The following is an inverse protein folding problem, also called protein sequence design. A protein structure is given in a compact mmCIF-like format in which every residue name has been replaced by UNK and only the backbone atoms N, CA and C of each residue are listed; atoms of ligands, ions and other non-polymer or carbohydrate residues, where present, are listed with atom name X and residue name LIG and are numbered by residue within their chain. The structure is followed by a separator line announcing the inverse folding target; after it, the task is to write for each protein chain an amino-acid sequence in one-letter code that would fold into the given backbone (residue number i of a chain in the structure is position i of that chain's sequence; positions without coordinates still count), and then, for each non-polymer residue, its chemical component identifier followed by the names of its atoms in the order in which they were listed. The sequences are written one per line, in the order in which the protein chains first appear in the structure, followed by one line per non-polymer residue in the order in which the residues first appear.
data_IF_311275378343
#
_entry.id   IF_311275378343
#
_cell.length_a   1.000
_cell.length_b   1.000
_cell.length_c   1.000
_cell.angle_alpha   90.00
_cell.angle_beta   90.00
_cell.angle_gamma   90.00
#
_symmetry.space_group_name_H-M   'P 1'
#
loop_
_entity.id
_entity.type
_entity.pdbx_description
1 polymer ?
#
# COMPACT_ATOMS: atom_id res chain seq x y z
N UNK A 1 -4.04 8.21 69.04
CA UNK A 1 -2.77 7.63 68.77
C UNK A 1 -3.30 6.85 67.91
N UNK A 2 -3.93 5.67 68.47
CA UNK A 2 -4.38 4.31 67.42
C UNK A 2 -4.99 4.70 66.09
N UNK A 3 -5.53 6.13 65.81
CA UNK A 3 -6.38 6.04 64.52
C UNK A 3 -5.41 6.17 63.50
N UNK A 4 -4.23 6.37 63.41
CA UNK A 4 -3.04 6.53 62.76
C UNK A 4 -3.25 5.06 61.81
N UNK A 5 -2.65 4.13 62.68
CA UNK A 5 -2.54 2.75 62.19
C UNK A 5 -3.37 2.20 61.13
N UNK A 6 -4.68 2.44 61.62
CA UNK A 6 -5.82 2.30 60.92
C UNK A 6 -6.28 2.20 59.77
N UNK A 7 -5.68 3.89 59.32
CA UNK A 7 -5.57 4.32 58.13
C UNK A 7 -5.01 3.47 57.32
N UNK A 8 -3.09 3.37 57.91
CA UNK A 8 -2.67 2.67 56.95
C UNK A 8 -2.70 1.37 56.05
N UNK A 9 -3.44 0.22 57.46
CA UNK A 9 -3.86 -1.07 56.88
C UNK A 9 -5.34 -0.81 55.82
N UNK A 10 -6.07 -0.05 55.92
CA UNK A 10 -7.12 0.23 54.78
C UNK A 10 -6.21 0.45 53.46
N UNK A 11 -5.16 0.89 53.10
CA UNK A 11 -4.19 1.11 51.46
C UNK A 11 -3.96 0.50 51.48
N UNK A 12 -3.25 -0.32 51.98
CA UNK A 12 -2.55 -1.68 51.54
C UNK A 12 -3.38 -2.48 50.34
N UNK A 13 -4.54 -2.78 51.49
CA UNK A 13 -5.42 -3.67 50.81
C UNK A 13 -6.42 -3.32 49.35
N UNK A 14 -6.50 -2.28 49.46
CA UNK A 14 -6.90 -1.43 48.15
C UNK A 14 -6.27 -2.16 46.87
N UNK A 15 -4.55 -1.70 47.04
CA UNK A 15 -3.42 -1.47 46.33
C UNK A 15 -3.85 -2.89 45.69
N UNK A 16 -3.64 -3.92 46.77
CA UNK A 16 -3.84 -5.58 45.82
C UNK A 16 -5.23 -6.05 45.36
N UNK A 17 -6.25 -5.27 45.42
CA UNK A 17 -7.08 -6.03 44.76
C UNK A 17 -7.21 -4.96 43.31
N UNK A 18 -6.97 -3.94 42.93
CA UNK A 18 -7.31 -3.26 41.81
C UNK A 18 -6.04 -3.82 41.29
N UNK A 19 -4.70 -4.64 41.55
CA UNK A 19 -3.72 -5.21 40.68
C UNK A 19 -4.00 -5.80 40.14
N UNK A 20 -4.90 -7.09 41.01
CA UNK A 20 -5.28 -8.46 40.39
C UNK A 20 -6.62 -7.77 39.20
N UNK A 21 -7.27 -6.96 38.99
CA UNK A 21 -8.31 -6.64 38.26
C UNK A 21 -7.76 -6.44 36.79
N UNK A 22 -6.56 -5.51 37.19
CA UNK A 22 -6.28 -4.69 35.97
C UNK A 22 -5.56 -5.79 35.08
N UNK A 23 -4.80 -7.31 35.21
CA UNK A 23 -4.25 -8.24 34.90
C UNK A 23 -5.08 -9.00 33.57
N UNK A 24 -6.41 -9.30 34.30
CA UNK A 24 -7.45 -10.21 33.48
C UNK A 24 -7.58 -9.64 32.46
N UNK A 25 -7.88 -8.44 32.86
CA UNK A 25 -8.31 -7.65 31.54
C UNK A 25 -7.36 -7.54 30.02
N UNK A 26 -6.00 -7.12 30.61
CA UNK A 26 -5.28 -7.35 29.17
C UNK A 26 -5.30 -8.29 27.94
N UNK A 27 -5.06 -9.70 29.00
CA UNK A 27 -5.05 -11.04 28.28
C UNK A 27 -6.18 -10.99 26.83
N UNK A 28 -7.03 -10.92 27.06
CA UNK A 28 -8.25 -10.44 26.29
C UNK A 28 -8.27 -9.98 24.69
N UNK A 29 -7.17 -8.91 24.94
CA UNK A 29 -7.20 -8.04 23.59
C UNK A 29 -6.30 -8.72 22.81
N UNK A 30 -5.14 -9.63 22.82
CA UNK A 30 -4.30 -10.12 22.15
C UNK A 30 -4.73 -10.87 20.76
N UNK A 31 -5.69 -11.54 21.98
CA UNK A 31 -6.16 -12.78 20.84
C UNK A 31 -6.93 -12.15 19.35
N UNK A 32 -7.71 -11.24 19.33
CA UNK A 32 -8.39 -10.85 18.55
C UNK A 32 -7.60 -10.07 17.61
N UNK A 33 -6.58 -9.48 17.63
CA UNK A 33 -5.23 -9.23 16.78
C UNK A 33 -4.93 -10.11 15.61
N UNK A 34 -4.87 -11.36 16.22
CA UNK A 34 -3.96 -12.15 15.69
C UNK A 34 -5.48 -13.00 14.54
N UNK A 35 -6.52 -13.07 14.69
CA UNK A 35 -6.82 -13.57 14.41
C UNK A 35 -7.41 -12.81 12.91
N UNK A 36 -7.44 -11.29 13.29
CA UNK A 36 -7.72 -10.76 12.19
C UNK A 36 -6.21 -10.57 10.96
N UNK A 37 -5.16 -10.87 11.66
CA UNK A 37 -4.07 -11.05 10.90
C UNK A 37 -4.09 -12.26 10.17
N UNK A 38 -4.50 -12.89 10.43
CA UNK A 38 -4.38 -14.96 9.79
C UNK A 38 -5.11 -14.62 8.46
N UNK A 39 -6.30 -13.22 8.76
CA UNK A 39 -7.16 -13.86 7.07
C UNK A 39 -6.44 -12.96 6.58
N UNK A 40 -5.61 -11.76 6.18
CA UNK A 40 -5.10 -11.69 5.42
C UNK A 40 -3.93 -11.71 4.83
N UNK A 41 -3.48 -13.15 5.15
CA UNK A 41 -2.15 -13.50 4.46
C UNK A 41 -2.56 -14.53 3.76
N UNK A 42 -3.90 -14.96 3.28
CA UNK A 42 -3.80 -16.05 2.64
C UNK A 42 -4.52 -15.96 1.27
N UNK A 43 -4.99 -14.70 1.10
CA UNK A 43 -5.61 -14.55 -0.45
C UNK A 43 -4.83 -13.01 -1.29
N UNK A 44 -3.87 -13.46 -2.15
CA UNK A 44 -3.65 -11.82 -2.75
C UNK A 44 -5.41 -11.42 -3.43
N UNK A 45 -5.33 -10.08 -2.70
CA UNK A 45 -6.75 -9.99 -2.76
C UNK A 45 -6.82 -9.90 -4.64
N UNK A 46 -7.88 -10.37 -5.50
CA UNK A 46 -8.23 -9.97 -7.22
C UNK A 46 -7.88 -8.69 -7.02
N UNK A 47 -7.29 -8.23 -7.80
CA UNK A 47 -7.59 -6.84 -8.42
C UNK A 47 -9.02 -5.90 -8.11
N UNK A 48 -9.07 -5.28 -7.61
CA UNK A 48 -10.71 -4.89 -7.98
C UNK A 48 -10.58 -4.25 -9.07
N UNK A 49 -11.99 -4.39 -9.54
CA UNK A 49 -12.27 -4.08 -10.82
C UNK A 49 -11.97 -2.85 -11.75
N UNK A 50 -12.08 -2.07 -11.06
CA UNK A 50 -11.80 -0.67 -11.47
C UNK A 50 -9.94 -0.49 -11.24
N UNK A 51 -9.37 -1.16 -10.47
CA UNK A 51 -7.64 -0.90 -10.57
C UNK A 51 -7.52 -2.28 -11.88
N UNK A 52 -8.43 -3.01 -12.26
CA UNK A 52 -8.05 -4.00 -13.28
C UNK A 52 -8.32 -3.48 -14.94
N UNK A 53 -8.83 -2.14 -14.95
CA UNK A 53 -9.73 -1.47 -15.86
C UNK A 53 -8.78 0.06 -16.30
N UNK A 54 -7.94 0.25 -14.73
CA UNK A 54 -6.61 1.39 -14.61
C UNK A 54 -5.59 0.75 -15.38
N UNK A 55 -4.91 -0.64 -15.00
CA UNK A 55 -4.08 -1.41 -15.66
C UNK A 55 -4.21 -1.46 -16.87
N UNK A 56 -5.72 -1.93 -17.59
CA UNK A 56 -5.39 -2.44 -18.76
C UNK A 56 -6.09 -0.92 -20.06
N UNK A 57 -7.00 -0.14 -19.50
CA UNK A 57 -7.28 0.48 -20.60
C UNK A 57 -6.10 2.14 -19.97
N UNK A 58 -5.23 2.41 -19.09
CA UNK A 58 -4.50 3.13 -19.06
C UNK A 58 -3.32 3.38 -19.17
N UNK A 59 -2.77 1.95 -18.22
CA UNK A 59 -1.24 1.63 -17.86
C UNK A 59 -0.40 1.09 -19.21
N UNK A 60 -1.77 0.00 -19.63
CA UNK A 60 -0.92 -0.73 -20.66
C UNK A 60 -0.98 -0.08 -21.56
N UNK A 61 -1.50 1.07 -22.57
CA UNK A 61 -1.36 2.15 -23.20
C UNK A 61 -0.54 2.97 -23.04
N UNK A 62 0.18 3.64 -22.00
CA UNK A 62 1.47 4.46 -21.59
C UNK A 62 2.79 3.93 -21.87
N UNK A 63 3.52 4.13 -22.95
CA UNK A 63 4.70 4.06 -23.35
C UNK A 63 5.92 4.74 -22.92
N UNK A 64 6.90 4.60 -22.94
CA UNK A 64 8.02 4.53 -22.45
C UNK A 64 9.04 5.22 -23.31
N UNK A 65 8.79 6.71 -23.56
CA UNK A 65 9.17 7.51 -25.41
C UNK A 65 10.71 6.67 -25.78
N UNK A 66 11.11 6.20 -25.08
CA UNK A 66 12.91 5.56 -25.41
C UNK A 66 12.96 4.00 -25.56
N UNK A 67 11.76 3.83 -25.47
CA UNK A 67 11.72 2.04 -25.22
C UNK A 67 10.21 1.11 -25.18
N UNK A 68 10.02 0.61 -26.65
CA UNK A 68 8.62 0.40 -27.23
C UNK A 68 7.85 -0.39 -26.49
N UNK A 69 7.75 -0.62 -25.12
CA UNK A 69 6.81 -1.48 -24.24
C UNK A 69 6.50 -0.35 -23.37
N UNK A 70 5.39 -0.83 -22.92
CA UNK A 70 4.32 0.06 -22.14
C UNK A 70 5.20 0.02 -20.70
N UNK A 71 4.35 1.30 -19.79
CA UNK A 71 5.02 0.80 -18.66
C UNK A 71 4.77 0.04 -17.62
N UNK A 72 3.35 -0.57 -17.55
CA UNK A 72 2.83 -1.72 -16.87
C UNK A 72 4.19 -3.19 -17.01
N UNK A 73 4.56 -3.63 -18.46
CA UNK A 73 5.43 -4.86 -18.63
C UNK A 73 6.65 -4.47 -19.05
N UNK A 74 7.48 -3.72 -18.37
CA UNK A 74 8.16 -2.50 -17.87
C UNK A 74 8.27 -2.52 -16.63
N UNK A 75 7.33 -3.04 -15.86
CA UNK A 75 7.56 -2.94 -14.31
C UNK A 75 7.62 -1.63 -13.56
N UNK A 76 7.37 -0.51 -14.22
CA UNK A 76 7.96 0.88 -13.93
C UNK A 76 6.63 0.75 -12.70
N UNK A 77 5.59 0.18 -12.37
CA UNK A 77 4.57 0.55 -11.94
C UNK A 77 4.55 -0.38 -10.65
N UNK A 78 4.80 -0.42 -9.56
CA UNK A 78 5.06 -0.37 -8.10
C UNK A 78 3.65 -0.87 -7.45
N UNK A 79 2.77 -0.12 -7.08
CA UNK A 79 1.01 -0.29 -6.78
C UNK A 79 -0.02 0.37 -7.60
N UNK A 80 -1.19 -0.32 -7.10
CA UNK A 80 -1.92 0.68 -8.09
C UNK A 80 -3.15 0.32 -6.91
N UNK A 81 -3.93 1.26 -6.70
CA UNK A 81 -4.88 1.14 -5.43
C UNK A 81 -6.19 2.17 -6.08
N UNK A 82 -7.22 1.60 -6.03
CA UNK A 82 -8.46 2.13 -6.96
C UNK A 82 -9.45 2.44 -5.29
N UNK A 83 -10.10 3.36 -4.67
CA UNK A 83 -11.11 3.61 -3.93
C UNK A 83 -12.55 3.13 -4.59
N UNK A 84 -13.62 2.63 -3.37
CA UNK A 84 -14.58 2.39 -4.16
C UNK A 84 -15.23 3.81 -4.77
N UNK A 85 -14.81 5.04 -4.41
CA UNK A 85 -15.20 6.33 -4.71
C UNK A 85 -14.54 6.38 -6.62
N UNK A 86 -13.96 5.90 -6.82
CA UNK A 86 -12.75 6.07 -8.17
C UNK A 86 -11.85 6.55 -7.94
N UNK A 87 -11.10 6.63 -6.58
CA UNK A 87 -10.01 7.70 -6.32
C UNK A 87 -8.83 6.27 -6.32
N UNK A 88 -8.13 6.99 -8.02
CA UNK A 88 -7.08 6.26 -8.12
C UNK A 88 -5.64 6.51 -7.39
N UNK A 89 -4.67 5.87 -6.75
CA UNK A 89 -3.24 6.08 -5.86
C UNK A 89 -2.64 5.12 -7.19
N UNK A 90 -1.44 5.78 -7.47
CA UNK A 90 -0.48 4.87 -8.40
C UNK A 90 0.70 5.23 -8.09
N UNK A 91 1.88 4.16 -7.47
CA UNK A 91 3.18 4.24 -7.51
C UNK A 91 3.62 3.67 -8.30
N UNK A 92 4.70 4.80 -9.39
CA UNK A 92 5.51 4.64 -10.09
C UNK A 92 6.64 5.08 -9.91
N UNK A 93 7.72 4.10 -11.16
CA UNK A 93 9.45 4.76 -10.80
C UNK A 93 9.85 4.96 -12.27
N UNK A 94 11.01 5.61 -12.82
CA UNK A 94 11.50 5.65 -13.80
C UNK A 94 12.69 4.64 -14.15
N UNK A 95 12.90 4.12 -15.70
CA UNK A 95 14.65 3.62 -15.46
C UNK A 95 15.48 4.25 -15.02
N UNK A 96 15.35 5.52 -15.00
CA UNK A 96 16.95 6.40 -14.67
C UNK A 96 15.96 7.51 -14.16
N UNK A 97 16.92 7.60 -12.92
CA UNK A 97 16.56 8.70 -12.03
C UNK A 97 16.97 10.14 -13.15
N UNK A 98 17.56 10.56 -14.02
CA UNK A 98 18.48 11.16 -14.96
C UNK A 98 17.44 11.48 -16.19
N UNK A 99 16.13 10.77 -16.34
CA UNK A 99 15.49 10.80 -17.59
C UNK A 99 15.01 12.29 -17.85
N UNK A 100 14.72 12.85 -19.07
CA UNK A 100 14.42 14.44 -19.07
C UNK A 100 13.12 13.83 -19.37
N UNK A 101 11.76 12.96 -19.42
CA UNK A 101 10.75 12.29 -19.52
C UNK A 101 10.09 12.52 -17.92
N UNK A 102 10.92 12.75 -16.86
CA UNK A 102 10.34 12.19 -15.09
C UNK A 102 9.72 13.35 -15.38
N UNK A 103 9.40 14.35 -15.70
CA UNK A 103 8.69 15.54 -15.27
C UNK A 103 7.21 15.86 -16.50
N UNK A 104 6.80 14.50 -17.18
CA UNK A 104 6.14 14.57 -18.09
C UNK A 104 5.47 13.28 -18.22
N UNK A 105 6.07 12.11 -18.36
CA UNK A 105 5.74 10.94 -17.98
C UNK A 105 4.29 10.24 -16.82
N UNK A 106 5.20 10.92 -15.45
CA UNK A 106 3.50 10.78 -14.28
C UNK A 106 2.30 11.68 -14.74
N UNK A 107 2.46 12.65 -15.17
CA UNK A 107 1.24 13.93 -15.55
C UNK A 107 0.90 13.24 -17.26
N UNK A 108 1.00 12.61 -17.46
CA UNK A 108 0.71 11.58 -18.86
C UNK A 108 -0.19 10.77 -18.16
N UNK A 109 0.57 9.60 -17.62
CA UNK A 109 -0.17 7.98 -16.74
C UNK A 109 -1.57 9.02 -15.90
N UNK A 110 -1.51 10.03 -14.76
CA UNK A 110 -2.48 10.76 -14.84
C UNK A 110 -3.43 10.62 -15.17
N UNK A 111 -3.24 11.38 -16.27
CA UNK A 111 -4.33 11.84 -17.58
C UNK A 111 -5.23 11.14 -18.03
N UNK A 112 -4.04 9.79 -18.53
CA UNK A 112 -4.73 8.71 -19.09
C UNK A 112 -5.61 7.92 -18.07
N UNK A 113 -5.10 7.73 -16.79
CA UNK A 113 -6.02 7.31 -15.85
C UNK A 113 -7.40 7.95 -15.52
N UNK A 114 -7.51 8.99 -15.73
CA UNK A 114 -8.57 9.56 -15.14
C UNK A 114 -9.59 9.81 -16.39
N UNK A 115 -9.13 9.19 -17.00
CA UNK A 115 -10.01 9.65 -18.30
C UNK A 115 -10.68 7.79 -18.37
N UNK A 116 -10.07 6.81 -17.46
CA UNK A 116 -10.79 5.57 -17.43
C UNK A 116 -12.10 5.44 -16.75
N UNK A 117 -13.30 5.04 -17.20
CA UNK A 117 -14.76 5.65 -17.03
C UNK A 117 -14.88 4.50 -15.32
N UNK A 118 -15.33 5.51 -14.84
CA UNK A 118 -15.68 4.86 -12.99
C UNK A 118 -14.51 5.39 -12.45
N UNK A 119 -13.16 5.96 -12.72
CA UNK A 119 -12.15 6.62 -12.15
C UNK A 119 -12.67 8.55 -11.82
N UNK A 120 -12.51 9.07 -10.69
CA UNK A 120 -13.43 10.90 -10.33
C UNK A 120 -12.05 11.12 -10.26
N UNK A 121 -10.88 10.53 -9.66
CA UNK A 121 -9.26 11.42 -9.46
C UNK A 121 -8.56 10.28 -9.89
N UNK A 122 -7.33 10.62 -10.10
CA UNK A 122 -6.16 9.75 -10.10
C UNK A 122 -4.76 10.75 -9.54
N UNK A 123 -4.18 10.25 -8.86
CA UNK A 123 -2.59 10.44 -8.30
C UNK A 123 -1.62 9.49 -8.61
N UNK A 124 -0.88 10.15 -9.12
CA UNK A 124 0.96 9.68 -9.48
C UNK A 124 1.59 10.01 -8.80
N UNK A 125 2.30 8.71 -7.92
CA UNK A 125 3.39 9.67 -6.86
C UNK A 125 4.75 8.65 -7.85
N UNK A 126 6.16 9.58 -7.55
CA UNK A 126 6.97 9.00 -8.26
C UNK A 126 7.99 8.55 -6.91
N UNK A 127 8.63 7.34 -7.36
CA UNK A 127 9.08 6.68 -5.73
C UNK A 127 10.51 6.14 -6.81
N UNK A 128 11.81 5.99 -6.16
CA UNK A 128 12.83 5.56 -6.37
C UNK A 128 13.19 4.16 -5.77
N UNK A 129 12.98 3.78 -4.76
CA UNK A 129 12.81 2.65 -3.86
C UNK A 129 11.73 1.93 -4.15
N UNK A 130 12.27 0.34 -4.20
CA UNK A 130 13.93 0.20 -4.59
C UNK A 130 14.29 0.25 -6.51
N UNK A 131 15.00 0.68 -6.17
CA UNK A 131 15.44 0.97 -7.30
C UNK A 131 15.02 -0.05 -8.44
N UNK A 132 14.59 0.49 -10.39
CA UNK A 132 14.57 -0.35 -11.25
C UNK A 132 15.42 -0.88 -11.69
N UNK A 133 15.45 -2.38 -12.33
CA UNK A 133 16.16 -2.67 -12.72
C UNK A 133 15.24 -4.11 -13.81
N UNK A 134 16.24 -4.32 -14.67
CA UNK A 134 16.01 -4.79 -15.81
C UNK A 134 14.87 -6.06 -15.80
N UNK A 135 15.63 -6.85 -14.43
CA UNK A 135 14.73 -7.90 -14.13
C UNK A 135 13.20 -7.99 -13.52
N UNK A 136 12.85 -6.80 -13.61
CA UNK A 136 11.20 -6.38 -13.10
C UNK A 136 10.71 -6.04 -14.16
N UNK A 137 11.31 -6.43 -15.30
CA UNK A 137 10.33 -6.26 -16.52
C UNK A 137 9.93 -7.51 -16.83
N UNK A 138 8.73 -7.81 -17.23
CA UNK A 138 7.52 -8.95 -17.53
C UNK A 138 8.44 -10.03 -18.89
N UNK A 139 8.27 -11.21 -18.89
CA UNK A 139 8.55 -11.47 -19.96
C UNK A 139 8.26 -11.19 -21.44
N UNK A 140 7.08 -10.94 -21.10
CA UNK A 140 7.18 -10.09 -22.54
C UNK A 140 7.66 -9.08 -23.04
N UNK A 141 7.84 -8.08 -22.46
CA UNK A 141 8.56 -6.50 -22.47
C UNK A 141 10.02 -7.38 -22.82
N UNK A 142 10.55 -8.41 -22.05
CA UNK A 142 12.17 -8.92 -22.39
C UNK A 142 12.34 -9.73 -23.87
N UNK A 143 11.33 -10.03 -24.31
CA UNK A 143 11.33 -10.97 -25.64
C UNK A 143 10.93 -10.16 -26.65
N UNK A 144 10.41 -8.67 -26.14
CA UNK A 144 10.47 -7.43 -27.19
C UNK A 144 11.52 -6.56 -27.28
N UNK A 145 12.36 -6.82 -26.37
CA UNK A 145 13.83 -6.17 -26.60
C UNK A 145 15.06 -7.21 -26.55
N UNK A 146 14.72 -8.81 -26.90
CA UNK A 146 15.93 -9.23 -27.03
C UNK A 146 16.81 -9.74 -25.98
N UNK A 147 16.24 -9.66 -24.49
CA UNK A 147 16.41 -9.87 -23.34
C UNK A 147 16.65 -11.21 -22.68
#
# INVERSE_FOLDING_TARGET
MGEEKILLEGNRANGDAVAGAAEAAQPAAPPDVLSKQSESSSSLPSPNPLEQKVIDEALKKCFDPEIPVNIWELGLIYSVAVSPEGAADVKMTLTAPACPVAGSLPGEVETKIKAVPGITDAKVELVWDPPWTAGMMSRVARGMLGM
#
